data_IF_941955758638
#
_entry.id   IF_941955758638
#
_cell.length_a   1.000
_cell.length_b   1.000
_cell.length_c   1.000
_cell.angle_alpha   90.00
_cell.angle_beta   90.00
_cell.angle_gamma   90.00
#
_symmetry.space_group_name_H-M   'P 1'
#
loop_
_entity.id
_entity.type
_entity.pdbx_description
1 polymer ?
#
# COMPACT_ATOMS: atom_id res chain seq x y z
N UNK A 1 0.17 -3.66 18.13
CA UNK A 1 -0.16 -4.76 19.63
C UNK A 1 0.27 -5.82 18.49
N UNK A 2 -0.41 -6.56 17.28
CA UNK A 2 0.18 -7.48 16.64
C UNK A 2 1.70 -7.35 15.91
N UNK A 3 2.41 -6.57 14.99
CA UNK A 3 3.60 -6.27 15.13
C UNK A 3 4.35 -6.51 16.12
N UNK A 4 4.46 -6.47 17.40
CA UNK A 4 5.32 -6.16 18.61
C UNK A 4 5.37 -8.05 19.12
N UNK A 5 4.40 -8.67 18.39
CA UNK A 5 4.80 -10.53 18.95
C UNK A 5 5.39 -10.52 17.85
N UNK A 6 5.72 -10.15 16.40
CA UNK A 6 6.94 -11.01 15.43
C UNK A 6 6.14 -11.45 14.66
N UNK A 7 4.88 -11.93 14.39
CA UNK A 7 4.32 -12.56 14.08
C UNK A 7 3.66 -12.29 12.69
N UNK A 8 4.12 -10.67 12.08
CA UNK A 8 3.40 -10.44 10.91
C UNK A 8 4.52 -10.64 9.95
N UNK A 9 4.52 -11.16 8.85
CA UNK A 9 5.09 -11.58 7.53
C UNK A 9 5.10 -10.62 7.19
N UNK A 10 4.08 -10.48 6.06
CA UNK A 10 3.49 -8.73 5.16
C UNK A 10 2.71 -8.10 5.82
N UNK A 11 1.85 -7.23 5.40
CA UNK A 11 0.87 -6.52 5.00
C UNK A 11 1.04 -5.73 4.08
N UNK A 12 -0.10 -5.23 3.28
CA UNK A 12 -0.29 -5.38 1.96
C UNK A 12 -1.84 -4.84 2.12
N UNK A 13 -1.61 -2.61 1.55
CA UNK A 13 -2.50 -2.46 0.95
C UNK A 13 -2.40 -2.15 -0.50
N UNK A 14 -3.89 -2.29 -1.33
CA UNK A 14 -4.42 -1.63 -2.42
C UNK A 14 -5.35 -0.68 -2.71
N UNK A 15 -5.24 0.28 -3.36
CA UNK A 15 -5.82 1.63 -3.51
C UNK A 15 -5.67 1.87 -4.89
N UNK A 16 -7.11 1.93 -5.38
CA UNK A 16 -7.42 1.88 -7.04
C UNK A 16 -8.42 3.24 -7.34
N UNK A 17 -8.17 3.75 -8.30
CA UNK A 17 -9.24 4.91 -8.79
C UNK A 17 -9.31 4.61 -10.58
N UNK A 18 -9.80 4.95 -11.34
CA UNK A 18 -9.71 5.28 -12.64
C UNK A 18 -8.68 5.28 -12.92
N UNK A 19 -7.97 5.70 -13.15
CA UNK A 19 -6.42 6.43 -13.50
C UNK A 19 -5.56 5.65 -13.06
N UNK A 20 -5.52 5.06 -11.77
CA UNK A 20 -4.22 4.57 -10.72
C UNK A 20 -4.46 3.14 -9.90
N UNK A 21 -3.31 2.94 -9.69
CA UNK A 21 -3.47 1.44 -8.87
C UNK A 21 -2.00 1.79 -8.24
N UNK A 22 -2.02 1.48 -6.61
CA UNK A 22 -1.24 1.89 -5.63
C UNK A 22 -1.47 0.51 -5.04
N UNK A 23 -0.09 -0.16 -4.65
CA UNK A 23 0.17 -1.36 -4.10
C UNK A 23 1.18 -0.91 -3.07
N UNK A 24 0.86 -1.05 -1.82
CA UNK A 24 2.04 -0.81 -0.79
C UNK A 24 2.21 -2.06 -0.33
N UNK A 25 3.32 -2.83 0.32
CA UNK A 25 3.64 -3.86 1.11
C UNK A 25 4.52 -3.85 2.05
N UNK A 26 4.57 -3.82 3.09
CA UNK A 26 5.09 -4.31 4.26
C UNK A 26 6.04 -5.81 4.27
N UNK A 27 7.22 -5.71 4.49
CA UNK A 27 7.54 -7.43 4.56
C UNK A 27 8.48 -7.07 5.62
N UNK A 28 8.24 -7.67 6.85
CA UNK A 28 8.28 -7.67 8.35
C UNK A 28 9.89 -8.70 7.82
N UNK A 29 10.49 -9.44 7.64
CA UNK A 29 11.27 -10.23 7.60
C UNK A 29 12.48 -9.39 7.59
N UNK A 30 12.40 -8.63 6.29
CA UNK A 30 13.73 -7.49 5.82
C UNK A 30 13.01 -6.00 6.69
N UNK A 31 12.66 -5.87 6.98
CA UNK A 31 12.09 -4.30 7.55
C UNK A 31 12.05 -3.56 6.48
N UNK A 32 10.85 -3.95 5.37
CA UNK A 32 11.08 -2.94 4.19
C UNK A 32 9.75 -2.75 3.78
N UNK A 33 9.58 -1.52 2.92
CA UNK A 33 7.92 -1.70 1.96
C UNK A 33 8.51 -1.36 1.01
N UNK A 34 7.75 -2.26 0.09
CA UNK A 34 7.94 -2.11 -1.69
C UNK A 34 6.56 -1.42 -1.62
N UNK A 35 6.68 -0.64 -2.84
CA UNK A 35 5.50 0.29 -3.16
C UNK A 35 5.30 0.47 -4.71
N UNK A 36 4.41 0.03 -5.16
CA UNK A 36 4.17 -0.18 -7.23
C UNK A 36 2.63 1.15 -7.46
N UNK A 37 3.02 1.64 -8.26
CA UNK A 37 2.03 2.15 -8.58
C UNK A 37 2.10 2.22 -10.41
N UNK A 38 1.05 2.01 -10.90
CA UNK A 38 0.52 1.63 -12.19
C UNK A 38 -0.76 2.68 -12.56
N UNK A 39 -0.22 2.97 -13.68
CA UNK A 39 -0.95 3.75 -14.74
C UNK A 39 -1.74 2.63 -15.26
N UNK A 40 -3.51 2.62 -14.67
CA UNK A 40 -4.17 1.82 -15.52
C UNK A 40 -4.72 1.95 -17.20
N UNK A 41 -4.91 3.12 -17.20
CA UNK A 41 -5.01 3.77 -18.55
C UNK A 41 -4.24 3.11 -19.92
N UNK A 42 -3.29 3.31 -19.31
CA UNK A 42 -2.26 2.80 -20.16
C UNK A 42 -1.42 1.50 -20.01
N UNK A 43 -1.65 1.03 -18.60
CA UNK A 43 -1.38 -0.53 -18.30
C UNK A 43 0.06 -0.15 -18.22
N UNK A 44 0.94 1.06 -17.54
CA UNK A 44 2.09 1.21 -17.19
C UNK A 44 2.53 0.72 -16.04
N UNK A 45 3.53 0.40 -15.59
CA UNK A 45 4.17 0.73 -14.13
C UNK A 45 4.93 2.44 -14.15
N UNK A 46 4.34 3.00 -13.64
CA UNK A 46 5.07 4.55 -13.07
C UNK A 46 6.14 4.41 -12.09
N UNK A 47 5.47 3.46 -11.28
CA UNK A 47 6.65 3.83 -10.36
C UNK A 47 7.04 1.97 -9.50
N UNK A 48 7.77 1.72 -9.43
CA UNK A 48 8.52 0.66 -8.17
C UNK A 48 9.66 1.12 -7.21
N UNK A 49 9.45 1.13 -5.74
CA UNK A 49 10.46 1.90 -4.65
C UNK A 49 10.34 0.64 -3.54
N UNK A 50 11.54 0.79 -3.28
CA UNK A 50 12.00 0.01 -2.01
C UNK A 50 12.34 0.69 -0.78
N UNK A 51 11.98 1.00 0.23
CA UNK A 51 12.15 1.50 1.26
C UNK A 51 12.02 1.13 2.73
N UNK A 52 13.05 1.79 3.71
CA UNK A 52 12.62 1.06 5.29
C UNK A 52 11.36 2.18 5.91
N UNK A 53 11.18 3.09 5.36
CA UNK A 53 9.92 4.36 5.88
C UNK A 53 9.55 5.03 4.85
N UNK A 54 8.17 4.35 5.04
CA UNK A 54 7.09 5.50 4.36
C UNK A 54 7.40 6.90 4.39
N UNK A 55 6.83 7.63 3.11
CA UNK A 55 6.69 9.30 3.01
C UNK A 55 5.14 9.25 3.63
N UNK A 56 5.06 10.49 4.12
CA UNK A 56 3.02 10.52 5.04
C UNK A 56 2.23 10.63 3.67
N UNK A 57 2.20 10.63 2.94
CA UNK A 57 1.37 10.41 1.72
C UNK A 57 1.23 8.78 1.33
N UNK A 58 1.96 7.93 1.67
CA UNK A 58 2.14 6.49 1.51
C UNK A 58 2.02 5.84 2.73
N UNK A 59 2.31 6.19 3.82
CA UNK A 59 1.49 6.09 5.05
C UNK A 59 0.54 6.54 5.19
N UNK A 60 0.09 7.31 5.30
CA UNK A 60 -1.44 7.66 4.80
C UNK A 60 -2.51 6.51 3.92
N UNK A 61 -2.14 6.32 2.81
CA UNK A 61 -2.37 4.80 2.21
C UNK A 61 -2.78 3.75 2.66
N UNK A 62 -1.58 3.02 2.88
CA UNK A 62 -1.18 2.06 4.06
C UNK A 62 -2.26 1.89 4.45
N UNK A 63 -2.14 2.84 5.65
CA UNK A 63 -3.27 2.64 6.91
C UNK A 63 -4.51 2.70 7.16
N UNK A 64 -4.70 2.89 5.16
CA UNK A 64 -6.24 2.57 5.09
C UNK A 64 -6.98 1.17 4.97
N UNK A 65 -7.65 0.44 5.48
CA UNK A 65 -8.58 -0.26 5.26
C UNK A 65 -9.92 -0.45 4.18
N UNK A 66 -10.23 -1.61 3.75
CA UNK A 66 -10.69 -1.80 2.56
C UNK A 66 -12.09 -0.95 2.95
N UNK A 67 -12.15 -0.11 2.02
CA UNK A 67 -13.51 0.82 1.16
C UNK A 67 -13.59 1.84 2.14
N UNK A 68 -12.22 2.34 2.80
CA UNK A 68 -11.19 3.77 3.32
C UNK A 68 -11.09 4.58 1.80
N UNK A 69 -10.72 6.02 2.11
CA UNK A 69 -10.48 6.81 0.77
C UNK A 69 -9.72 7.58 0.97
N UNK A 70 -9.01 8.01 0.03
CA UNK A 70 -7.96 9.32 0.04
C UNK A 70 -7.92 9.77 -1.05
N UNK A 71 -7.19 10.79 -1.16
CA UNK A 71 -7.31 11.61 -2.51
C UNK A 71 -5.56 10.93 -3.45
N UNK A 72 -5.76 11.02 -4.56
CA UNK A 72 -4.52 10.91 -4.95
C UNK A 72 -3.91 12.94 -5.53
N UNK A 73 -3.08 12.93 -6.36
CA UNK A 73 -2.23 14.25 -6.37
C UNK A 73 -3.20 14.97 -7.39
N UNK A 74 -4.04 14.18 -7.96
CA UNK A 74 -5.57 15.15 -9.28
C UNK A 74 -6.46 15.23 -8.41
N UNK A 75 -6.29 15.17 -7.18
CA UNK A 75 -8.15 15.15 -6.35
C UNK A 75 -8.90 14.02 -6.87
N UNK A 76 -8.35 13.65 -7.54
CA UNK A 76 -9.33 11.92 -7.75
C UNK A 76 -9.42 10.76 -6.56
N UNK A 77 -10.55 10.37 -5.99
CA UNK A 77 -11.20 9.29 -4.97
C UNK A 77 -10.23 8.19 -5.08
N UNK A 78 -9.13 8.03 -4.13
CA UNK A 78 -8.43 6.56 -4.35
C UNK A 78 -9.61 5.72 -3.19
N UNK A 79 -9.60 4.88 -3.47
CA UNK A 79 -10.56 3.68 -2.55
C UNK A 79 -9.57 2.43 -2.35
N UNK A 80 -9.02 2.34 -1.05
CA UNK A 80 -8.55 1.35 -0.57
C UNK A 80 -9.90 -0.25 -1.10
N UNK A 81 -8.91 -1.24 -1.65
CA UNK A 81 -10.10 -2.46 -2.35
C UNK A 81 -9.18 -3.69 -1.73
N UNK A 82 -8.65 -3.89 -1.09
CA UNK A 82 -7.95 -4.91 -0.61
C UNK A 82 -6.88 -4.56 0.60
N UNK A 83 -6.80 -4.82 1.68
CA UNK A 83 -5.99 -4.19 3.33
C UNK A 83 -5.64 -5.85 3.78
N UNK A 84 -4.36 -6.25 3.69
CA UNK A 84 -4.17 -8.03 3.88
C UNK A 84 -2.96 -7.88 4.78
N UNK A 85 -3.49 -8.83 5.73
CA UNK A 85 -2.61 -8.88 6.56
C UNK A 85 -1.96 -10.41 6.98
N UNK A 86 -0.33 -11.35 6.12
CA UNK A 86 -0.35 -12.19 6.77
C UNK A 86 0.61 -12.98 7.72
N UNK A 87 0.10 -13.45 8.88
CA UNK A 87 0.88 -13.91 10.17
C UNK A 87 1.72 -15.47 10.17
N UNK A 88 2.91 -16.00 10.63
CA UNK A 88 3.09 -16.97 10.98
C UNK A 88 2.40 -17.83 12.02
N UNK A 89 2.26 -18.66 11.39
CA UNK A 89 1.08 -19.89 12.37
C UNK A 89 1.84 -20.15 13.92
#
# INVERSE_FOLDING_TARGET
MLYSFGVVLFEHTVLKNDSYEYSICYFAPSDVYDIVVIDKKHNLLLKYETCHQLNEKYSDYFNLINGQRALDDDGDELVCRSHSIEYTL
#
